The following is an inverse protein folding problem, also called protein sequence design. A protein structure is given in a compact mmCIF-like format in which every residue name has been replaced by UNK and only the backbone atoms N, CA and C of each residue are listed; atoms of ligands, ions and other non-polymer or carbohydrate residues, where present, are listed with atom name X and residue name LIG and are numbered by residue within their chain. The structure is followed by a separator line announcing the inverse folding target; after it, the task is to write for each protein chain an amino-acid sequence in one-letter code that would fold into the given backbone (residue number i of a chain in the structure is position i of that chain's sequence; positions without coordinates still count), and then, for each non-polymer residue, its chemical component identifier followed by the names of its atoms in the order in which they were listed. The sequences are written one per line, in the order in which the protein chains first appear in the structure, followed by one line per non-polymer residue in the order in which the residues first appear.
data_IF_804440848098
#
_entry.id   IF_804440848098
#
_cell.length_a   1.000
_cell.length_b   1.000
_cell.length_c   1.000
_cell.angle_alpha   90.00
_cell.angle_beta   90.00
_cell.angle_gamma   90.00
#
_symmetry.space_group_name_H-M   'P 1'
#
loop_
_entity.id
_entity.type
_entity.pdbx_description
1 polymer ?
#
# COMPACT_ATOMS: atom_id res chain seq x y z
N UNK A 1 0.53 -23.47 -6.74
CA UNK A 1 0.45 -21.86 -6.03
C UNK A 1 1.16 -21.15 -6.72
N UNK A 2 2.50 -21.07 -7.09
CA UNK A 2 3.95 -20.62 -7.56
C UNK A 2 3.39 -20.02 -8.64
N UNK A 3 3.46 -21.06 -9.75
CA UNK A 3 3.18 -20.71 -10.99
C UNK A 3 2.26 -20.22 -11.30
N UNK A 4 0.79 -20.08 -10.75
CA UNK A 4 -0.33 -19.55 -11.00
C UNK A 4 -0.19 -18.14 -10.33
N UNK A 5 0.14 -17.94 -9.31
CA UNK A 5 0.66 -16.55 -8.48
C UNK A 5 1.47 -15.51 -9.08
N UNK A 6 2.53 -16.57 -9.49
CA UNK A 6 3.81 -15.34 -10.48
C UNK A 6 3.50 -14.44 -11.21
N UNK A 7 2.90 -14.74 -12.09
CA UNK A 7 2.14 -13.88 -13.11
C UNK A 7 1.47 -12.35 -13.14
N UNK A 8 0.29 -12.78 -12.43
CA UNK A 8 -0.06 -11.80 -11.03
C UNK A 8 0.40 -10.79 -10.73
N UNK A 9 1.45 -11.37 -9.72
CA UNK A 9 2.55 -10.42 -9.21
C UNK A 9 3.73 -9.80 -9.78
N UNK A 10 3.60 -9.94 -11.14
CA UNK A 10 4.56 -9.63 -12.06
C UNK A 10 3.92 -8.55 -12.45
N UNK A 11 2.69 -8.95 -13.21
CA UNK A 11 1.98 -7.51 -13.63
C UNK A 11 1.59 -6.74 -12.89
N UNK A 12 0.93 -6.65 -11.55
CA UNK A 12 1.37 -5.77 -10.30
C UNK A 12 2.40 -4.99 -9.94
N UNK A 13 3.60 -6.29 -10.17
CA UNK A 13 4.91 -5.54 -9.82
C UNK A 13 5.58 -4.60 -11.04
N UNK A 14 4.91 -4.13 -12.13
CA UNK A 14 5.36 -3.57 -13.31
C UNK A 14 4.71 -2.55 -13.17
N UNK A 15 3.47 -2.57 -12.86
CA UNK A 15 2.57 -0.80 -12.52
C UNK A 15 3.26 -0.38 -11.44
N UNK A 16 3.38 -0.80 -10.55
CA UNK A 16 4.21 -0.09 -9.19
C UNK A 16 5.22 0.21 -9.42
N UNK A 17 5.94 -0.57 -10.44
CA UNK A 17 7.12 -0.26 -10.46
C UNK A 17 7.48 1.08 -11.33
N UNK A 18 6.49 1.23 -12.00
CA UNK A 18 6.02 2.53 -13.35
C UNK A 18 5.74 3.30 -12.14
N UNK A 19 5.27 3.31 -11.71
CA UNK A 19 4.67 4.60 -10.45
C UNK A 19 5.70 4.74 -9.40
N UNK A 20 6.51 3.98 -9.29
CA UNK A 20 7.49 4.35 -8.25
C UNK A 20 8.67 4.95 -8.98
N UNK A 21 9.24 4.64 -10.17
CA UNK A 21 10.15 5.08 -11.00
C UNK A 21 10.52 6.88 -10.52
N UNK A 22 8.77 7.07 -11.05
CA UNK A 22 9.45 8.74 -10.90
C UNK A 22 8.89 9.82 -9.87
N UNK A 23 8.40 8.65 -8.29
CA UNK A 23 8.19 9.36 -7.27
C UNK A 23 9.70 10.42 -6.48
N UNK A 24 10.99 9.77 -6.74
CA UNK A 24 11.81 10.60 -6.26
C UNK A 24 12.36 11.37 -6.82
N UNK A 25 12.00 11.94 -8.53
CA UNK A 25 12.57 13.10 -9.13
C UNK A 25 10.83 13.94 -9.22
N UNK A 26 9.80 13.63 -9.71
CA UNK A 26 8.72 13.88 -10.43
C UNK A 26 8.64 15.35 -9.78
N UNK A 27 8.82 15.57 -8.64
CA UNK A 27 8.84 16.89 -8.06
C UNK A 27 9.41 18.01 -8.21
N UNK A 28 10.52 17.91 -8.71
CA UNK A 28 12.15 18.62 -9.40
C UNK A 28 11.76 18.78 -10.91
N UNK A 29 11.35 17.31 -11.09
CA UNK A 29 10.86 17.47 -12.67
C UNK A 29 9.72 18.94 -13.19
N UNK A 30 8.66 18.45 -12.40
CA UNK A 30 7.54 18.85 -12.36
C UNK A 30 7.53 20.66 -12.31
N UNK A 31 8.33 20.88 -11.13
CA UNK A 31 8.95 22.40 -11.32
C UNK A 31 9.26 23.06 -12.04
N UNK A 32 9.95 21.96 -13.19
CA UNK A 32 10.59 23.01 -14.11
C UNK A 32 9.80 22.95 -15.72
N UNK A 33 8.06 22.47 -15.87
CA UNK A 33 7.35 22.65 -16.47
C UNK A 33 6.41 23.94 -16.38
N UNK A 34 6.37 24.26 -17.23
CA UNK A 34 5.30 25.55 -17.94
C UNK A 34 4.18 25.85 -16.85
N UNK A 35 4.03 26.80 -16.93
CA UNK A 35 2.88 26.94 -15.70
C UNK A 35 3.15 26.34 -14.52
N UNK A 36 3.97 25.81 -13.88
CA UNK A 36 4.33 24.98 -12.66
C UNK A 36 4.07 25.81 -11.45
N UNK A 37 3.40 25.42 -10.13
CA UNK A 37 3.31 25.81 -9.53
C UNK A 37 3.83 25.17 -8.03
N UNK A 38 4.07 25.23 -6.80
CA UNK A 38 4.59 24.26 -5.89
C UNK A 38 3.28 23.58 -5.65
N UNK A 39 2.14 24.17 -5.36
CA UNK A 39 1.34 23.41 -4.99
C UNK A 39 0.62 22.70 -6.30
N UNK A 40 0.17 22.97 -7.31
CA UNK A 40 0.46 22.03 -8.57
C UNK A 40 2.00 20.56 -8.42
N UNK A 41 2.97 21.43 -8.13
CA UNK A 41 3.82 19.80 -8.30
C UNK A 41 3.32 18.47 -7.22
N UNK A 42 2.64 19.16 -6.20
CA UNK A 42 2.21 18.17 -5.00
C UNK A 42 0.82 17.79 -5.92
N UNK A 43 -0.15 18.37 -6.19
CA UNK A 43 -1.19 17.53 -7.27
C UNK A 43 -0.54 16.78 -7.85
N UNK A 44 -0.06 16.88 -8.51
CA UNK A 44 0.97 15.90 -9.53
C UNK A 44 1.31 14.50 -8.97
N UNK A 45 2.54 14.99 -7.56
CA UNK A 45 2.61 13.64 -7.40
C UNK A 45 2.06 12.77 -6.82
N UNK A 46 0.93 13.30 -5.97
CA UNK A 46 -0.32 12.97 -5.74
C UNK A 46 -1.14 12.04 -6.54
N UNK A 47 -1.77 12.94 -7.52
CA UNK A 47 -2.65 12.70 -8.78
C UNK A 47 -3.40 11.61 -8.96
N UNK A 48 -2.50 10.66 -8.70
CA UNK A 48 -2.42 9.38 -9.88
C UNK A 48 -3.57 8.53 -8.21
N UNK A 49 -3.12 8.95 -7.24
CA UNK A 49 -3.24 8.46 -6.01
C UNK A 49 -5.12 8.81 -5.74
N UNK A 50 -5.91 9.59 -6.07
CA UNK A 50 -6.80 10.52 -6.29
C UNK A 50 -7.64 9.70 -7.14
N UNK A 51 -7.81 9.54 -8.20
CA UNK A 51 -8.09 8.53 -9.21
C UNK A 51 -8.13 7.15 -8.93
N UNK A 52 -7.10 6.09 -8.28
CA UNK A 52 -6.72 5.51 -7.99
C UNK A 52 -7.95 5.19 -6.68
N UNK A 53 -8.14 6.03 -5.70
CA UNK A 53 -9.09 6.12 -4.75
C UNK A 53 -10.58 5.75 -5.23
N UNK A 54 -10.66 6.73 -6.47
CA UNK A 54 -12.16 6.75 -6.50
C UNK A 54 -12.05 5.75 -7.53
N UNK A 55 -11.64 5.09 -8.65
CA UNK A 55 -11.81 3.94 -9.32
C UNK A 55 -11.28 2.86 -8.73
N UNK A 56 -11.15 2.27 -7.78
CA UNK A 56 -10.82 1.25 -7.03
C UNK A 56 -11.88 0.08 -6.71
N UNK A 57 -13.05 0.70 -6.36
CA UNK A 57 -14.39 0.10 -6.06
C UNK A 57 -15.06 -0.39 -7.35
N UNK A 58 -15.62 1.01 -8.64
CA UNK A 58 -15.78 0.59 -9.68
C UNK A 58 -15.00 -0.62 -10.56
N UNK A 59 -13.97 -0.64 -10.73
CA UNK A 59 -12.97 -1.83 -10.86
C UNK A 59 -13.24 -2.89 -10.56
N UNK A 60 -13.10 -3.22 -8.99
CA UNK A 60 -13.27 -4.13 -8.56
C UNK A 60 -14.81 -4.81 -9.02
N UNK A 61 -15.55 -4.14 -8.62
CA UNK A 61 -17.18 -4.36 -9.09
C UNK A 61 -17.36 -4.75 -10.56
N UNK A 62 -16.65 -4.00 -12.04
CA UNK A 62 -16.61 -4.47 -12.86
C UNK A 62 -16.06 -5.80 -13.42
N UNK A 63 -14.81 -5.98 -12.52
CA UNK A 63 -14.04 -7.44 -12.77
C UNK A 63 -15.27 -8.45 -11.95
N UNK A 64 -16.24 -8.04 -11.29
CA UNK A 64 -17.25 -9.41 -10.61
C UNK A 64 -18.08 -9.61 -12.32
N UNK A 65 -18.77 -8.49 -12.44
CA UNK A 65 -19.12 -7.99 -13.52
C UNK A 65 -18.83 -9.08 -15.76
N UNK A 66 -18.06 -8.46 -15.97
CA UNK A 66 -17.39 -8.55 -17.18
C UNK A 66 -16.28 -9.65 -17.25
N UNK A 67 -15.57 -10.00 -15.93
CA UNK A 67 -14.51 -10.97 -15.63
C UNK A 67 -13.26 -10.01 -15.42
N UNK A 68 -12.42 -10.81 -14.59
CA UNK A 68 -11.02 -10.55 -14.18
C UNK A 68 -9.80 -9.73 -15.28
N UNK A 69 -10.05 -10.99 -16.23
CA UNK A 69 -8.95 -10.10 -17.84
C UNK A 69 -9.13 -9.11 -18.36
N UNK A 70 -10.88 -9.24 -18.72
CA UNK A 70 -10.87 -7.70 -19.52
C UNK A 70 -10.63 -6.53 -18.89
N UNK A 71 -10.85 -6.73 -17.58
CA UNK A 71 -11.11 -5.93 -16.29
C UNK A 71 -9.41 -5.23 -16.79
N UNK A 72 -8.74 -6.14 -16.45
CA UNK A 72 -7.22 -6.14 -16.15
C UNK A 72 -6.58 -5.56 -17.36
N UNK A 73 -7.13 -5.74 -18.52
CA UNK A 73 -6.47 -5.36 -19.52
C UNK A 73 -7.08 -3.61 -20.24
N UNK A 74 -8.52 -3.14 -19.54
CA UNK A 74 -9.01 -2.10 -20.07
C UNK A 74 -8.03 -1.09 -19.11
N UNK A 75 -7.87 -1.35 -17.15
CA UNK A 75 -7.09 -0.58 -16.89
C UNK A 75 -5.14 -0.51 -16.96
N UNK A 76 -4.65 -1.77 -17.65
CA UNK A 76 -3.80 -1.64 -17.83
C UNK A 76 -3.49 -0.46 -19.51
N UNK A 77 -4.71 -0.65 -19.92
CA UNK A 77 -4.45 0.38 -21.47
C UNK A 77 -5.02 2.01 -21.26
N UNK A 78 -5.68 2.33 -19.91
CA UNK A 78 -5.77 3.19 -19.67
C UNK A 78 -4.60 3.85 -18.77
N UNK A 79 -3.54 2.81 -18.12
CA UNK A 79 -2.52 3.15 -17.06
C UNK A 79 -1.39 3.64 -18.58
N UNK A 80 -1.28 2.53 -19.58
CA UNK A 80 -0.26 3.02 -20.73
C UNK A 80 -0.74 4.14 -21.05
N UNK A 81 -2.09 4.47 -21.77
CA UNK A 81 -2.27 5.76 -21.93
C UNK A 81 -2.07 7.21 -21.31
N UNK A 82 -2.20 6.95 -19.97
CA UNK A 82 -1.62 7.85 -18.95
C UNK A 82 -0.20 8.30 -18.98
N UNK A 83 0.58 7.12 -19.03
CA UNK A 83 1.94 7.12 -19.42
C UNK A 83 2.10 7.56 -20.27
N UNK A 84 1.96 7.77 -21.46
CA UNK A 84 2.46 8.52 -22.72
C UNK A 84 1.95 9.73 -22.51
N UNK A 85 0.93 9.86 -22.16
CA UNK A 85 0.67 11.07 -21.89
C UNK A 85 1.29 11.99 -20.74
N UNK A 86 1.88 11.56 -19.73
CA UNK A 86 2.71 12.36 -18.89
C UNK A 86 4.01 12.24 -18.85
N UNK A 87 4.58 11.31 -20.06
CA UNK A 87 5.89 11.18 -21.17
C UNK A 87 5.76 12.22 -22.01
N UNK A 88 4.85 12.85 -22.85
CA UNK A 88 5.03 14.06 -23.59
C UNK A 88 4.72 15.05 -23.15
N UNK A 89 4.43 15.06 -21.48
CA UNK A 89 4.15 16.40 -20.89
C UNK A 89 4.80 17.36 -21.28
N UNK A 90 4.84 18.63 -21.71
CA UNK A 90 5.15 19.98 -21.61
C UNK A 90 5.26 21.02 -20.66
N UNK A 91 3.80 20.93 -20.23
CA UNK A 91 3.55 21.83 -19.26
C UNK A 91 2.69 20.92 -18.14
N UNK A 92 2.58 21.49 -16.87
CA UNK A 92 1.66 20.82 -15.71
C UNK A 92 0.86 20.21 -15.56
N UNK A 93 -0.09 20.77 -16.49
CA UNK A 93 -1.22 20.55 -16.01
C UNK A 93 -1.59 18.90 -17.26
N UNK A 94 -0.86 18.88 -18.53
CA UNK A 94 -0.76 17.48 -19.34
C UNK A 94 -0.01 16.24 -18.64
N UNK A 95 0.87 16.78 -17.85
CA UNK A 95 1.67 16.01 -16.86
C UNK A 95 0.18 15.74 -15.79
N UNK A 96 -0.27 16.33 -15.14
CA UNK A 96 -1.16 15.85 -14.28
C UNK A 96 -2.62 15.12 -14.74
N UNK A 97 -2.83 15.61 -16.25
CA UNK A 97 -3.76 14.48 -16.92
C UNK A 97 -3.46 12.82 -17.03
N UNK A 98 -2.09 12.65 -17.37
CA UNK A 98 -1.18 11.94 -17.45
C UNK A 98 -1.47 10.93 -16.03
N UNK A 99 -0.96 12.11 -14.84
CA UNK A 99 -1.14 11.18 -13.66
C UNK A 99 -2.25 10.91 -12.76
N UNK A 100 -3.52 11.71 -13.43
CA UNK A 100 -4.53 11.17 -13.03
C UNK A 100 -5.18 10.13 -13.81
N UNK A 101 -5.23 9.83 -15.10
CA UNK A 101 -5.42 8.18 -15.96
C UNK A 101 -4.37 7.15 -15.45
N UNK A 102 -3.10 7.37 -15.31
CA UNK A 102 -2.05 6.40 -14.82
C UNK A 102 -2.92 5.83 -13.15
N UNK A 103 -3.70 6.83 -12.45
CA UNK A 103 -3.99 6.07 -11.29
C UNK A 103 -5.53 5.95 -11.63
N UNK A 104 -6.02 6.41 -13.11
CA UNK A 104 -7.59 5.74 -12.93
C UNK A 104 -7.43 4.14 -13.71
N UNK A 105 -6.66 3.67 -13.98
CA UNK A 105 -5.97 2.34 -14.88
C UNK A 105 -6.26 1.43 -12.85
N UNK A 106 -7.05 1.27 -12.31
CA UNK A 106 -7.46 0.85 -10.53
C UNK A 106 -6.82 -0.63 -10.85
N UNK A 107 -6.15 -1.17 -11.26
CA UNK A 107 -6.18 -3.11 -11.29
C UNK A 107 -5.95 -3.45 -9.98
N UNK A 108 -5.42 -2.73 -9.05
CA UNK A 108 -4.88 -2.94 -7.70
C UNK A 108 -5.75 -4.47 -7.32
N UNK A 109 -7.05 -4.04 -7.05
CA UNK A 109 -8.32 -4.47 -6.39
C UNK A 109 -8.60 -5.65 -7.44
N UNK A 110 -8.48 -5.80 -8.65
CA UNK A 110 -8.59 -7.09 -9.91
C UNK A 110 -7.86 -7.96 -9.40
N UNK A 111 -6.43 -7.94 -9.50
CA UNK A 111 -5.31 -8.95 -9.11
C UNK A 111 -5.33 -9.33 -7.97
N UNK A 112 -5.71 -8.60 -6.79
CA UNK A 112 -6.10 -9.09 -5.55
C UNK A 112 -7.07 -10.12 -4.93
N UNK A 113 -8.20 -9.84 -5.77
CA UNK A 113 -9.55 -10.76 -5.96
C UNK A 113 -9.40 -11.82 -6.67
N UNK A 114 -8.19 -11.51 -8.22
CA UNK A 114 -8.07 -13.07 -9.19
C UNK A 114 -7.03 -14.03 -8.29
N UNK A 115 -6.13 -13.24 -7.51
CA UNK A 115 -4.89 -14.35 -6.80
C UNK A 115 -5.90 -15.14 -6.03
N UNK A 116 -6.99 -14.47 -5.50
CA UNK A 116 -7.97 -15.32 -4.23
C UNK A 116 -8.29 -16.46 -4.78
N UNK A 117 -9.08 -16.10 -6.49
CA UNK A 117 -10.04 -16.95 -6.86
C UNK A 117 -8.61 -18.21 -7.58
N UNK A 118 -7.55 -18.50 -7.56
CA UNK A 118 -6.85 -19.06 -8.36
C UNK A 118 -6.29 -19.97 -7.41
N UNK A 119 -6.12 -19.26 -6.26
CA UNK A 119 -5.75 -19.95 -5.18
C UNK A 119 -6.75 -20.94 -3.93
N UNK A 120 -5.83 -21.65 -3.03
CA UNK A 120 -6.86 -22.37 -2.27
C UNK A 120 -6.76 -21.46 -1.11
N UNK A 121 -8.21 -21.87 -0.11
CA UNK A 121 -8.37 -20.74 1.02
C UNK A 121 -6.91 -20.92 1.57
N UNK A 122 -6.23 -22.40 2.52
CA UNK A 122 -5.20 -22.54 3.08
C UNK A 122 -4.08 -21.68 2.86
N UNK A 123 -3.67 -21.57 1.09
CA UNK A 123 -2.95 -20.79 1.02
C UNK A 123 -2.84 -19.43 0.61
N UNK A 124 -3.56 -19.04 0.74
CA UNK A 124 -4.14 -17.02 0.10
C UNK A 124 -3.46 -16.44 1.01
N UNK A 125 -2.79 -16.88 2.17
CA UNK A 125 -2.21 -15.98 3.13
C UNK A 125 -0.83 -15.90 2.06
N UNK A 126 -0.32 -17.06 1.98
CA UNK A 126 1.20 -17.08 1.09
C UNK A 126 1.09 -16.72 -0.15
N UNK A 127 0.66 -17.02 -1.10
CA UNK A 127 0.13 -15.97 -1.91
C UNK A 127 0.00 -14.64 -2.12
N UNK A 128 -0.61 -13.62 -1.28
CA UNK A 128 -0.44 -12.31 -0.80
C UNK A 128 0.39 -12.18 -0.16
N UNK A 129 1.51 -12.56 0.48
CA UNK A 129 2.91 -12.40 1.08
C UNK A 129 3.83 -12.58 0.01
N UNK A 130 3.97 -12.97 -1.25
CA UNK A 130 4.74 -13.06 -2.53
C UNK A 130 3.94 -11.82 -3.25
N UNK A 131 2.68 -11.86 -3.21
CA UNK A 131 2.74 -10.87 -4.13
C UNK A 131 3.11 -8.88 -3.78
N UNK A 132 3.66 -9.27 -2.35
CA UNK A 132 3.58 -7.48 -1.49
C UNK A 132 5.25 -7.48 -1.53
N UNK A 133 5.69 -9.28 -1.59
CA UNK A 133 7.23 -8.80 -2.05
C UNK A 133 7.83 -8.39 -2.95
N UNK A 134 6.94 -8.71 -4.52
CA UNK A 134 7.07 -8.41 -5.62
C UNK A 134 7.05 -7.01 -5.40
N UNK A 135 5.95 -6.76 -5.07
CA UNK A 135 5.74 -4.79 -4.64
C UNK A 135 6.75 -4.15 -4.06
N UNK A 136 7.11 -4.80 -3.01
CA UNK A 136 8.49 -3.75 -1.96
C UNK A 136 9.75 -3.92 -2.95
N UNK A 137 9.99 -5.05 -3.16
CA UNK A 137 11.00 -5.41 -4.66
C UNK A 137 10.90 -4.27 -6.00
N UNK A 138 9.74 -3.74 -6.40
CA UNK A 138 9.52 -2.74 -7.24
C UNK A 138 10.02 -1.59 -6.92
N UNK A 139 9.60 -1.15 -5.63
CA UNK A 139 9.76 0.29 -4.86
C UNK A 139 11.39 0.30 -4.52
N UNK A 140 11.95 -1.16 -4.28
CA UNK A 140 13.67 -0.95 -4.25
C UNK A 140 14.00 -0.90 -4.90
N UNK A 141 13.92 -1.54 -5.82
CA UNK A 141 14.22 -1.40 -7.69
C UNK A 141 14.17 0.46 -8.18
N UNK A 142 12.58 0.83 -7.74
CA UNK A 142 12.69 2.10 -8.38
C UNK A 142 13.28 3.64 -7.21
N UNK A 143 13.59 3.27 -6.30
CA UNK A 143 14.33 4.01 -5.67
C UNK A 143 15.87 3.87 -6.08
N UNK A 144 16.32 3.13 -6.21
CA UNK A 144 18.08 2.77 -7.34
C UNK A 144 17.80 3.31 -8.47
N UNK A 145 17.05 2.64 -8.81
CA UNK A 145 17.25 3.59 -10.87
C UNK A 145 16.55 4.41 -10.83
N UNK A 146 15.89 4.97 -10.68
CA UNK A 146 14.86 5.89 -10.75
C UNK A 146 15.37 7.09 -11.19
N UNK A 147 16.21 8.37 -10.14
CA UNK A 147 16.86 8.92 -9.86
C UNK A 147 18.13 8.75 -10.79
N UNK A 148 18.94 7.89 -11.49
CA UNK A 148 19.73 7.73 -12.32
C UNK A 148 19.06 7.87 -13.84
N UNK A 149 18.51 7.13 -14.08
CA UNK A 149 17.85 7.07 -15.11
C UNK A 149 16.94 8.09 -15.77
N UNK A 150 16.68 9.40 -14.56
CA UNK A 150 15.89 10.37 -14.72
C UNK A 150 16.71 11.25 -15.25
N UNK A 151 18.38 11.53 -14.46
CA UNK A 151 19.11 12.67 -14.49
C UNK A 151 19.45 12.57 -15.64
N UNK A 152 19.90 11.31 -15.96
CA UNK A 152 20.88 11.50 -17.21
C UNK A 152 19.85 11.03 -18.88
N UNK A 153 18.90 10.90 -18.77
CA UNK A 153 18.16 10.19 -19.76
C UNK A 153 16.95 11.04 -19.85
N UNK A 154 16.31 12.02 -18.65
CA UNK A 154 15.14 12.77 -18.28
C UNK A 154 13.77 11.91 -18.05
N UNK A 155 12.96 12.56 -17.04
CA UNK A 155 11.94 11.95 -16.19
C UNK A 155 10.87 11.08 -17.28
N UNK A 156 10.66 12.25 -18.52
CA UNK A 156 9.93 11.86 -19.73
C UNK A 156 10.56 10.46 -20.25
N UNK A 157 11.43 10.20 -20.19
CA UNK A 157 11.70 8.25 -20.31
C UNK A 157 11.23 7.70 -19.41
N UNK A 158 11.30 7.60 -17.85
CA UNK A 158 10.65 7.10 -16.96
C UNK A 158 9.66 7.20 -17.10
N UNK A 159 8.02 8.00 -17.52
CA UNK A 159 6.74 7.51 -17.99
C UNK A 159 6.80 6.58 -19.53
N UNK A 160 7.47 6.45 -20.03
CA UNK A 160 7.68 5.75 -21.90
C UNK A 160 8.18 4.56 -20.99
N UNK A 161 9.41 4.21 -20.16
CA UNK A 161 9.56 3.04 -19.33
C UNK A 161 8.26 1.99 -18.99
N UNK A 162 7.77 3.10 -18.10
CA UNK A 162 6.42 2.82 -17.65
C UNK A 162 5.04 2.24 -18.78
N UNK A 163 5.08 3.12 -19.83
CA UNK A 163 4.46 2.29 -20.83
C UNK A 163 4.87 1.48 -21.29
N UNK A 164 6.15 0.85 -21.28
CA UNK A 164 7.04 -0.34 -21.84
C UNK A 164 6.61 -1.34 -21.10
N UNK A 165 6.50 -0.81 -19.64
CA UNK A 165 6.20 -2.42 -18.78
C UNK A 165 4.78 -2.71 -18.49
N UNK A 166 3.98 -1.24 -19.24
CA UNK A 166 2.44 -1.73 -19.25
C UNK A 166 1.96 -2.65 -20.22
N UNK A 167 3.06 -2.20 -21.10
CA UNK A 167 2.64 -3.27 -22.49
C UNK A 167 3.43 -4.81 -22.38
N UNK A 168 4.16 -4.79 -21.56
CA UNK A 168 4.70 -6.19 -20.83
C UNK A 168 3.78 -6.73 -20.22
N UNK A 169 3.18 -5.61 -19.19
CA UNK A 169 1.78 -6.34 -18.32
C UNK A 169 0.92 -7.12 -19.28
N UNK A 170 0.60 -6.67 -20.27
CA UNK A 170 -0.61 -6.97 -21.19
C UNK A 170 -0.18 -8.13 -21.95
N UNK A 171 0.86 -8.45 -22.52
CA UNK A 171 1.68 -9.73 -22.97
C UNK A 171 1.54 -11.05 -21.94
N UNK A 172 1.81 -10.52 -20.45
CA UNK A 172 2.15 -11.05 -19.84
C UNK A 172 0.47 -12.10 -19.03
N UNK A 173 -0.41 -11.11 -19.56
CA UNK A 173 -2.07 -10.98 -19.30
C UNK A 173 -2.29 -12.45 -19.89
N UNK A 174 -2.18 -11.93 -21.60
CA UNK A 174 -2.98 -12.99 -22.31
C UNK A 174 -1.93 -14.35 -22.26
N UNK A 175 -0.95 -14.26 -22.33
CA UNK A 175 0.35 -15.47 -22.32
C UNK A 175 0.50 -16.48 -21.00
N UNK A 176 0.54 -16.20 -19.78
CA UNK A 176 0.45 -16.63 -18.77
C UNK A 176 -0.24 -16.68 -17.80
N UNK A 177 -1.39 -15.45 -17.70
CA UNK A 177 -2.28 -15.93 -16.91
C UNK A 177 -3.50 -16.60 -16.60
N UNK A 178 -4.20 -17.55 -16.09
CA UNK A 178 -5.02 -18.84 -16.07
C UNK A 178 -6.47 -17.82 -16.00
N UNK A 179 -7.49 -18.37 -16.46
CA UNK A 179 -8.66 -18.02 -16.50
C UNK A 179 -9.58 -18.68 -15.03
N UNK A 180 -9.63 -17.49 -13.84
CA UNK A 180 -10.15 -17.71 -13.15
C UNK A 180 -11.34 -18.31 -12.72
N UNK A 181 -11.79 -20.06 -11.95
CA UNK A 181 -13.24 -20.08 -11.51
C UNK A 181 -13.66 -18.94 -10.98
N UNK A 182 -15.08 -19.39 -10.69
CA UNK A 182 -15.84 -18.22 -10.24
C UNK A 182 -15.98 -18.94 -9.19
N UNK A 183 -15.58 -18.32 -7.77
CA UNK A 183 -15.26 -18.47 -6.27
C UNK A 183 -16.87 -18.25 -5.64
N UNK A 184 -18.09 -18.81 -5.09
CA UNK A 184 -18.93 -18.23 -4.45
C UNK A 184 -18.34 -19.11 -2.86
N UNK A 185 -18.99 -17.06 -2.08
CA UNK A 185 -18.76 -17.68 -0.67
C UNK A 185 -20.06 -17.18 -0.07
N UNK A 186 -20.86 -18.25 0.84
CA UNK A 186 -21.76 -18.09 1.37
C UNK A 186 -21.55 -17.31 2.80
N UNK A 187 -21.81 -15.92 3.03
CA UNK A 187 -21.38 -15.49 4.38
C UNK A 187 -23.13 -14.90 4.70
N UNK A 188 -23.42 -15.19 5.80
CA UNK A 188 -24.52 -15.03 6.56
C UNK A 188 -24.67 -13.24 7.01
N UNK A 189 -23.57 -12.65 7.01
CA UNK A 189 -23.79 -11.56 7.57
C UNK A 189 -22.91 -10.34 6.13
N UNK A 190 -23.77 -9.26 5.84
CA UNK A 190 -23.38 -8.53 4.83
C UNK A 190 -22.18 -7.56 5.45
N UNK A 191 -21.01 -7.41 4.71
CA UNK A 191 -20.20 -6.09 5.26
C UNK A 191 -20.78 -4.80 5.12
N UNK A 192 -21.03 -3.91 6.11
CA UNK A 192 -21.53 -2.70 6.21
C UNK A 192 -20.01 -1.79 6.87
N UNK A 193 -19.86 -0.63 5.65
CA UNK A 193 -18.76 0.27 5.67
C UNK A 193 -18.99 1.00 7.51
N UNK A 194 -20.18 1.24 8.20
CA UNK A 194 -20.38 1.98 9.10
C UNK A 194 -19.65 0.89 10.22
N UNK A 195 -19.97 -0.52 9.96
CA UNK A 195 -19.64 -0.97 11.22
C UNK A 195 -17.95 -1.38 11.24
N UNK A 196 -17.32 -1.12 10.01
CA UNK A 196 -15.69 -0.74 9.59
C UNK A 196 -15.26 0.17 10.42
N UNK A 197 -16.13 1.29 10.43
CA UNK A 197 -15.51 2.84 10.76
C UNK A 197 -15.90 2.96 12.29
N UNK A 198 -16.80 2.48 12.75
CA UNK A 198 -17.29 2.00 14.38
C UNK A 198 -16.23 1.23 15.35
N UNK A 199 -15.57 0.34 14.74
CA UNK A 199 -15.06 -0.47 15.19
C UNK A 199 -13.31 0.55 15.59
N UNK A 200 -13.42 0.61 16.64
CA UNK A 200 -12.07 1.35 17.23
C UNK A 200 -10.43 0.94 16.42
N UNK A 201 -10.49 -0.21 16.75
CA UNK A 201 -9.08 -1.04 16.24
C UNK A 201 -9.25 -0.79 14.64
N UNK A 202 -10.26 -1.78 14.32
CA UNK A 202 -10.02 -1.08 12.43
C UNK A 202 -9.90 0.93 11.94
N UNK A 203 -10.54 1.47 12.68
CA UNK A 203 -10.62 2.80 12.65
C UNK A 203 -8.87 3.51 12.73
N UNK A 204 -8.57 3.25 13.70
CA UNK A 204 -6.77 3.06 14.08
C UNK A 204 -6.22 2.96 13.02
N UNK A 205 -6.37 1.85 12.37
CA UNK A 205 -5.43 0.92 11.38
C UNK A 205 -6.12 1.43 9.86
N UNK A 206 -7.27 2.04 9.81
CA UNK A 206 -7.62 3.10 8.36
C UNK A 206 -6.49 4.11 8.92
N UNK A 207 -6.28 4.98 9.71
CA UNK A 207 -5.63 6.16 10.01
C UNK A 207 -4.20 5.78 10.07
N UNK A 208 -3.99 5.23 10.27
CA UNK A 208 -2.72 4.38 10.51
C UNK A 208 -2.08 4.43 9.15
N UNK A 209 -2.80 3.66 7.90
CA UNK A 209 -2.42 2.69 6.76
C UNK A 209 -2.56 4.60 6.02
N UNK A 210 -3.36 5.51 6.22
CA UNK A 210 -3.41 6.71 5.58
C UNK A 210 -2.65 7.68 6.00
N UNK A 211 -2.29 7.96 7.18
CA UNK A 211 -0.92 8.78 7.46
C UNK A 211 0.51 8.02 6.89
N UNK A 212 0.49 7.21 7.01
CA UNK A 212 1.73 6.43 6.82
C UNK A 212 1.77 6.92 4.93
N UNK A 213 0.57 6.52 4.22
CA UNK A 213 1.05 6.35 2.73
C UNK A 213 0.96 8.38 2.56
N UNK A 214 0.00 9.36 3.31
CA UNK A 214 0.31 10.37 3.40
C UNK A 214 1.27 11.41 3.41
N UNK A 215 2.17 10.64 4.23
CA UNK A 215 4.04 11.48 5.27
C UNK A 215 4.88 10.47 3.94
N UNK A 216 4.20 9.55 3.09
CA UNK A 216 4.92 9.22 2.23
C UNK A 216 5.27 9.95 1.02
N UNK A 217 4.10 10.12 0.21
CA UNK A 217 3.86 11.73 -0.29
C UNK A 217 4.71 12.47 -0.11
N UNK A 218 3.89 12.87 1.13
CA UNK A 218 4.65 14.40 1.60
C UNK A 218 6.30 14.19 1.82
N UNK A 219 6.52 13.39 1.85
CA UNK A 219 8.57 13.29 2.21
C UNK A 219 8.74 13.23 0.25
N UNK A 220 8.20 12.53 -0.60
CA UNK A 220 8.33 12.20 -2.17
C UNK A 220 8.65 14.01 -2.66
N UNK A 221 7.51 14.90 -2.11
CA UNK A 221 7.73 15.98 -2.59
C UNK A 221 8.52 17.07 -2.38
N UNK A 222 8.69 16.60 -0.53
CA UNK A 222 10.18 17.69 0.15
C UNK A 222 11.28 17.42 -0.32
N UNK A 223 11.97 16.08 -0.26
CA UNK A 223 13.26 16.04 0.06
C UNK A 223 13.93 16.00 -1.30
N UNK A 224 13.52 15.62 -2.09
CA UNK A 224 14.26 16.09 -3.16
C UNK A 224 14.73 17.68 -3.88
N UNK A 225 13.25 18.41 -3.41
CA UNK A 225 13.45 19.84 -3.61
C UNK A 225 14.49 20.58 -3.03
N UNK A 226 14.35 19.97 -1.51
CA UNK A 226 15.53 20.33 -0.55
C UNK A 226 16.42 20.02 -1.15
N UNK A 227 17.35 18.92 -1.19
CA UNK A 227 18.29 18.25 -1.63
C UNK A 227 18.90 18.68 -2.23
N UNK A 228 18.23 19.46 -3.74
CA UNK A 228 18.54 19.70 -4.59
C UNK A 228 18.70 21.46 -5.18
N UNK A 229 17.59 22.40 -4.36
CA UNK A 229 17.53 23.59 -4.38
C UNK A 229 18.53 24.15 -3.79
N UNK A 230 18.97 25.66 -4.54
CA UNK A 230 19.66 26.49 -3.88
C UNK A 230 19.41 27.08 -3.51
N UNK A 231 18.07 27.79 -3.66
CA UNK A 231 17.97 28.97 -2.00
C UNK A 231 17.43 28.80 -0.44
N UNK A 232 17.09 27.50 -0.73
CA UNK A 232 16.46 26.47 0.55
C UNK A 232 17.26 25.28 0.79
N UNK A 233 17.94 24.88 -0.41
CA UNK A 233 18.19 23.50 -0.59
C UNK A 233 19.77 23.03 0.11
N UNK A 234 20.27 22.07 -0.21
CA UNK A 234 21.78 21.84 -0.20
C UNK A 234 22.47 21.85 -1.77
N UNK A 235 21.88 21.94 -2.96
CA UNK A 235 22.54 22.05 -4.24
C UNK A 235 23.00 21.28 -4.65
N UNK A 236 22.60 19.67 -3.99
CA UNK A 236 23.08 18.13 -5.18
C UNK A 236 22.25 18.83 -6.43
N UNK A 237 23.41 17.64 -7.01
CA UNK A 237 23.08 17.16 -8.19
C UNK A 237 21.54 15.91 -8.14
N UNK A 238 20.87 16.40 -9.39
CA UNK A 238 19.41 15.47 -9.12
C UNK A 238 20.15 14.12 -9.52
N UNK A 239 21.70 13.68 -10.52
CA UNK A 239 22.19 12.69 -10.56
C UNK A 239 22.54 11.89 -9.36
N UNK A 240 22.33 12.80 -8.07
CA UNK A 240 23.07 12.43 -6.90
C UNK A 240 22.09 11.53 -6.09
N UNK A 241 21.16 11.64 -6.00
CA UNK A 241 19.83 11.39 -5.37
C UNK A 241 19.68 9.90 -5.19
N UNK A 242 20.19 9.06 -5.77
CA UNK A 242 20.12 7.67 -5.98
C UNK A 242 21.23 7.47 -4.29
N UNK A 243 22.05 8.04 -4.45
CA UNK A 243 23.06 8.27 -3.15
C UNK A 243 22.41 8.35 -1.96
N UNK A 244 20.90 8.64 -1.73
CA UNK A 244 20.60 9.06 -0.62
C UNK A 244 19.14 7.95 -0.21
N UNK A 245 18.59 7.75 -1.69
CA UNK A 245 17.24 6.71 -1.54
C UNK A 245 18.00 5.65 -1.33
N UNK A 246 18.66 5.27 -2.33
CA UNK A 246 19.18 3.63 -2.34
C UNK A 246 19.25 3.33 -1.09
N UNK A 247 20.59 4.00 -0.20
CA UNK A 247 20.83 3.42 1.28
C UNK A 247 19.77 3.52 1.98
N UNK A 248 19.21 4.58 2.06
CA UNK A 248 17.85 4.69 3.23
C UNK A 248 16.86 3.82 2.47
N UNK A 249 16.23 3.26 1.38
CA UNK A 249 16.29 2.47 0.89
C UNK A 249 16.20 0.46 1.96
N UNK A 250 17.90 0.02 1.47
CA UNK A 250 18.42 -0.68 1.79
C UNK A 250 17.93 -0.66 3.67
N UNK A 251 18.03 0.22 4.04
CA UNK A 251 18.04 0.43 5.95
C UNK A 251 17.09 -0.14 6.08
N UNK A 252 15.73 0.62 5.71
CA UNK A 252 14.14 0.35 5.08
C UNK A 252 13.89 -1.10 5.39
N UNK A 253 14.60 -1.60 4.47
CA UNK A 253 14.46 -3.20 4.24
C UNK A 253 14.42 -4.06 5.63
N UNK A 254 15.86 -3.76 5.91
CA UNK A 254 16.62 -4.85 6.89
C UNK A 254 16.22 -4.57 7.94
N UNK A 255 15.50 -3.19 8.31
CA UNK A 255 14.32 -2.67 9.26
C UNK A 255 13.07 -3.89 9.24
N UNK A 256 12.51 -3.93 7.93
CA UNK A 256 11.11 -4.51 7.90
C UNK A 256 11.15 -6.10 8.42
N UNK A 257 12.33 -7.26 8.41
CA UNK A 257 12.66 -8.34 8.72
C UNK A 257 11.97 -8.39 10.37
N UNK A 258 13.06 -7.98 11.24
CA UNK A 258 12.74 -7.56 12.27
C UNK A 258 11.54 -6.86 12.62
N UNK A 259 10.73 -5.69 12.09
CA UNK A 259 9.62 -5.83 12.87
C UNK A 259 8.59 -6.52 12.42
N UNK A 260 8.43 -7.33 11.18
CA UNK A 260 7.67 -8.13 11.08
C UNK A 260 7.53 -9.61 11.74
N UNK A 261 8.67 -9.86 12.24
CA UNK A 261 8.96 -10.81 13.74
C UNK A 261 8.54 -10.12 14.49
N UNK A 262 8.67 -9.67 14.97
CA UNK A 262 8.52 -9.01 16.16
C UNK A 262 6.84 -8.40 16.33
N UNK A 263 6.14 -7.93 15.03
CA UNK A 263 4.87 -7.57 15.18
C UNK A 263 3.88 -8.63 15.07
N UNK A 264 4.18 -9.53 14.09
CA UNK A 264 3.28 -10.93 14.27
C UNK A 264 3.61 -11.88 14.78
N UNK A 265 5.10 -12.22 15.07
CA UNK A 265 5.08 -13.56 15.71
C UNK A 265 5.54 -13.55 17.31
N UNK A 266 5.26 -12.11 18.07
CA UNK A 266 5.59 -11.82 19.47
C UNK A 266 4.19 -11.34 19.88
N UNK A 267 3.36 -10.98 18.68
CA UNK A 267 2.01 -10.46 18.84
C UNK A 267 2.27 -8.60 18.94
N UNK A 268 2.81 -7.93 19.07
CA UNK A 268 3.06 -7.12 19.65
C UNK A 268 3.12 -6.14 18.30
N UNK A 269 2.25 -5.90 17.56
CA UNK A 269 2.34 -4.93 16.29
C UNK A 269 1.97 -3.46 16.40
N UNK A 270 1.16 -3.35 17.77
CA UNK A 270 1.25 -1.85 18.23
C UNK A 270 3.00 -1.22 18.77
N UNK A 271 3.61 -1.85 19.22
CA UNK A 271 5.26 -1.16 20.12
C UNK A 271 5.59 -0.94 18.69
N UNK A 272 5.61 -1.91 17.26
CA UNK A 272 6.32 -1.52 15.73
C UNK A 272 5.52 -0.04 15.62
N UNK A 273 4.31 -0.06 15.75
CA UNK A 273 3.22 1.48 15.35
C UNK A 273 4.28 2.47 16.37
N UNK A 274 3.85 2.42 17.49
CA UNK A 274 4.05 3.39 18.04
C UNK A 274 5.96 3.79 17.75
N UNK A 275 6.64 2.87 17.63
CA UNK A 275 8.11 3.53 17.93
C UNK A 275 8.31 3.64 15.86
N UNK A 276 7.62 3.55 14.95
CA UNK A 276 7.72 4.03 13.70
C UNK A 276 7.22 5.40 13.65
N UNK A 277 5.88 6.04 14.52
CA UNK A 277 5.94 6.71 14.48
C UNK A 277 6.84 7.72 15.19
N UNK A 278 7.58 7.55 15.82
CA UNK A 278 8.53 8.09 16.83
C UNK A 278 9.60 8.98 15.80
N UNK A 279 10.30 7.61 14.97
CA UNK A 279 10.90 7.80 13.84
C UNK A 279 10.78 8.65 12.86
N UNK A 280 9.40 8.64 12.98
CA UNK A 280 8.58 9.46 11.91
C UNK A 280 9.00 11.04 12.56
N UNK A 281 8.31 11.30 13.88
CA UNK A 281 8.06 12.70 14.33
C UNK A 281 10.22 13.04 14.24
N UNK A 282 10.99 12.48 14.75
CA UNK A 282 12.11 12.36 14.45
C UNK A 282 12.97 12.87 13.26
N UNK A 283 12.43 12.09 11.78
CA UNK A 283 12.60 11.97 10.63
C UNK A 283 12.69 13.41 10.52
N UNK A 284 10.74 13.86 10.50
CA UNK A 284 10.31 15.22 9.59
C UNK A 284 11.33 16.41 10.76
N UNK A 285 11.33 16.05 12.12
CA UNK A 285 11.84 17.29 12.71
C UNK A 285 13.64 17.55 12.30
N UNK A 286 13.71 16.78 12.40
CA UNK A 286 15.40 16.68 12.15
C UNK A 286 15.73 17.08 10.32
N UNK A 287 14.80 16.73 9.44
CA UNK A 287 14.96 17.19 8.03
C UNK A 287 14.34 18.57 7.96
N UNK A 288 13.57 19.39 8.81
CA UNK A 288 13.02 20.41 8.88
C UNK A 288 14.23 21.70 9.49
N UNK A 289 14.46 20.89 10.81
CA UNK A 289 15.21 22.01 11.59
C UNK A 289 17.22 21.80 11.16
N UNK A 290 17.61 20.66 10.59
CA UNK A 290 18.66 20.78 10.39
C UNK A 290 19.18 21.74 9.12
N UNK A 291 20.82 22.78 9.48
CA UNK A 291 21.70 23.08 8.21
C UNK A 291 22.19 22.32 7.29
N UNK A 292 22.99 20.92 7.87
CA UNK A 292 23.66 20.18 7.34
C UNK A 292 23.02 18.95 6.91
N UNK A 293 23.43 18.65 5.42
CA UNK A 293 22.96 17.67 4.26
C UNK A 293 22.87 16.51 4.72
N UNK A 294 24.12 15.98 5.82
CA UNK A 294 24.62 15.13 6.19
C UNK A 294 23.34 14.63 7.48
N UNK A 295 23.02 15.66 8.21
CA UNK A 295 22.20 15.55 9.16
C UNK A 295 20.42 15.11 8.66
N UNK A 296 20.36 15.91 7.81
CA UNK A 296 19.14 15.75 6.65
C UNK A 296 19.34 14.24 5.78
N UNK A 297 20.04 13.79 5.48
CA UNK A 297 19.88 12.03 5.17
C UNK A 297 19.80 11.28 6.05
N UNK A 298 20.56 11.47 7.27
CA UNK A 298 20.13 10.68 8.40
C UNK A 298 18.40 10.55 8.83
N UNK A 299 17.92 12.29 8.57
CA UNK A 299 16.04 12.17 9.01
C UNK A 299 15.66 11.05 7.49
N UNK A 300 16.24 11.50 6.28
CA UNK A 300 15.59 11.02 5.46
C UNK A 300 15.49 8.98 5.66
N UNK A 301 16.95 8.62 5.97
CA UNK A 301 17.18 7.70 6.32
C UNK A 301 16.30 6.77 7.52
N UNK A 302 16.30 7.40 8.64
CA UNK A 302 15.31 7.19 9.41
C UNK A 302 13.34 7.31 9.17
N UNK A 303 13.34 8.30 8.38
CA UNK A 303 11.81 8.09 7.51
C UNK A 303 11.66 6.61 6.74
N UNK A 304 12.44 6.47 6.32
CA UNK A 304 12.41 4.90 5.66
C UNK A 304 12.08 3.74 5.85
N UNK A 305 13.18 4.14 7.41
CA UNK A 305 13.04 2.45 8.20
C UNK A 305 11.90 2.54 8.72
N UNK A 306 11.13 3.63 9.33
CA UNK A 306 9.73 3.94 9.93
C UNK A 306 8.96 3.32 8.84
N UNK A 307 8.84 4.22 7.88
CA UNK A 307 8.06 3.49 6.33
C UNK A 307 7.80 2.35 6.58
N UNK A 308 9.23 1.80 6.22
CA UNK A 308 9.48 -0.16 5.99
C UNK A 308 9.18 -0.97 7.07
N UNK A 309 9.11 -0.74 8.50
CA UNK A 309 8.99 -0.82 9.40
C UNK A 309 7.13 -1.51 9.95
N UNK A 310 6.31 -0.56 9.41
CA UNK A 310 4.92 -0.71 9.32
C UNK A 310 4.61 -1.43 7.87
N UNK A 311 5.03 -1.11 7.15
CA UNK A 311 4.64 -1.69 5.62
C UNK A 311 3.98 -3.32 5.93
N UNK A 312 4.77 -4.26 6.14
CA UNK A 312 4.27 -5.37 6.66
C UNK A 312 2.96 -5.67 7.27
N UNK A 313 3.06 -5.04 8.33
CA UNK A 313 2.54 -4.98 9.65
C UNK A 313 0.70 -4.38 8.90
N UNK A 314 0.76 -3.22 8.39
CA UNK A 314 -0.48 -2.42 8.25
C UNK A 314 -1.33 -3.81 7.51
N UNK A 315 -1.43 -4.46 6.65
CA UNK A 315 -2.40 -4.96 5.73
C UNK A 315 -2.76 -6.28 6.71
N UNK A 316 -1.72 -6.69 6.86
CA UNK A 316 -2.07 -7.93 7.74
C UNK A 316 -3.00 -7.31 9.37
N UNK A 317 -2.77 -6.22 9.89
CA UNK A 317 -2.99 -6.13 11.13
C UNK A 317 -4.88 -5.51 10.74
N UNK A 318 -5.32 -5.03 9.67
CA UNK A 318 -6.43 -4.80 8.83
C UNK A 318 -7.50 -5.84 8.89
N UNK A 319 -6.58 -6.85 8.27
CA UNK A 319 -6.99 -8.22 8.24
C UNK A 319 -7.34 -8.86 9.14
N UNK A 320 -6.75 -9.26 10.79
CA UNK A 320 -6.61 -9.61 11.58
C UNK A 320 -7.74 -9.00 12.50
N UNK A 321 -8.17 -7.57 12.75
CA UNK A 321 -8.97 -7.29 13.08
C UNK A 321 -10.76 -7.18 12.79
N UNK A 322 -10.41 -7.45 11.34
CA UNK A 322 -11.78 -7.55 10.80
C UNK A 322 -12.23 -8.56 10.52
N UNK A 323 -13.37 -8.41 10.81
CA UNK A 323 -14.47 -10.07 10.54
C UNK A 323 -13.84 -10.52 9.54
N UNK A 324 -14.55 -12.17 9.41
CA UNK A 324 -14.04 -12.75 7.96
C UNK A 324 -14.71 -12.12 7.23
N UNK A 325 -16.15 -11.59 7.20
CA UNK A 325 -17.08 -11.36 6.25
C UNK A 325 -16.74 -10.01 5.95
N UNK A 326 -15.66 -9.31 6.74
CA UNK A 326 -15.82 -7.94 6.41
C UNK A 326 -14.30 -7.62 5.95
N UNK A 327 -13.55 -8.56 5.79
CA UNK A 327 -11.87 -8.70 5.66
C UNK A 327 -11.75 -7.62 4.52
N UNK A 328 -12.12 -8.03 3.43
CA UNK A 328 -12.46 -7.08 1.76
C UNK A 328 -12.72 -6.06 1.98
N UNK A 329 -14.12 -5.77 2.55
CA UNK A 329 -14.54 -4.29 2.56
C UNK A 329 -13.24 -3.28 3.74
N UNK A 330 -12.94 -3.70 4.92
CA UNK A 330 -11.88 -2.87 5.99
C UNK A 330 -10.57 -3.02 5.00
N UNK A 331 -9.93 -3.94 4.26
CA UNK A 331 -9.24 -3.66 3.08
C UNK A 331 -9.29 -2.81 2.14
N UNK A 332 -10.81 -2.85 1.66
CA UNK A 332 -11.07 -1.47 0.83
C UNK A 332 -10.96 0.03 1.27
N UNK A 333 -12.33 0.24 2.40
CA UNK A 333 -11.90 1.48 3.02
C UNK A 333 -10.50 1.83 3.45
N UNK A 334 -9.89 0.80 4.27
CA UNK A 334 -8.40 1.90 4.73
C UNK A 334 -7.21 2.11 2.95
N UNK A 335 -7.68 1.09 2.44
CA UNK A 335 -6.66 1.27 0.97
C UNK A 335 -7.04 2.56 0.40
N UNK A 336 -8.94 2.93 0.23
CA UNK A 336 -9.11 3.99 -0.32
C UNK A 336 -8.88 4.56 0.46
N UNK A 337 -8.33 5.13 1.95
CA UNK A 337 -8.28 6.19 2.63
C UNK A 337 -6.98 6.64 2.68
N UNK A 338 -6.05 5.15 2.23
CA UNK A 338 -5.02 5.68 2.02
C UNK A 338 -3.94 6.53 0.65
N UNK A 339 -4.58 6.36 -0.55
CA UNK A 339 -4.79 6.72 -1.72
C UNK A 339 -5.36 8.12 -1.51
N UNK A 340 -6.09 8.41 -0.72
CA UNK A 340 -7.05 9.48 -0.72
C UNK A 340 -5.97 10.23 0.40
N UNK A 341 -5.27 10.29 1.23
CA UNK A 341 -4.09 10.05 1.91
C UNK A 341 -2.99 11.07 1.04
N UNK A 342 -2.73 10.00 0.04
CA UNK A 342 -1.99 9.95 -0.64
C UNK A 342 -1.56 10.98 -1.31
N UNK A 343 -2.90 11.89 -1.68
CA UNK A 343 -3.14 12.73 -2.64
C UNK A 343 -3.06 14.24 -1.73
N UNK A 344 -3.49 13.87 -0.57
CA UNK A 344 -3.77 15.24 0.68
C UNK A 344 -1.98 15.61 0.87
N UNK A 345 -1.45 14.44 1.16
CA UNK A 345 -0.14 14.60 1.37
C UNK A 345 1.03 15.26 0.52
N UNK A 346 0.79 14.95 -0.91
CA UNK A 346 1.42 15.54 -2.00
C UNK A 346 0.93 17.33 -1.70
N UNK A 347 -0.48 16.98 -2.18
CA UNK A 347 -1.27 18.54 -2.29
C UNK A 347 -0.32 19.46 -1.05
N UNK A 348 -0.64 19.00 0.20
CA UNK A 348 0.08 19.79 1.43
C UNK A 348 1.43 20.18 0.77
N UNK A 349 2.46 19.17 0.79
CA UNK A 349 3.86 19.18 0.89
C UNK A 349 3.82 20.84 -0.40
N UNK A 350 2.94 20.39 -2.07
CA UNK A 350 3.46 21.38 -2.53
C UNK A 350 2.92 22.82 -1.58
N UNK A 351 1.59 22.90 -1.27
CA UNK A 351 0.90 24.30 -0.54
C UNK A 351 2.38 24.54 0.46
N UNK A 352 2.72 23.66 0.94
CA UNK A 352 3.51 24.15 2.29
C UNK A 352 5.27 24.91 1.61
N UNK A 353 5.61 24.01 1.00
CA UNK A 353 6.85 24.37 0.18
C UNK A 353 6.94 25.15 -0.81
N UNK A 354 5.80 26.30 -1.07
CA UNK A 354 5.41 27.20 -1.63
C UNK A 354 5.12 28.42 -0.79
N UNK A 355 4.75 28.70 0.69
CA UNK A 355 4.21 29.00 1.42
C UNK A 355 5.31 29.04 3.04
N UNK A 356 6.11 28.41 3.40
CA UNK A 356 6.39 28.07 4.66
C UNK A 356 8.08 27.47 4.47
N UNK A 357 8.69 28.23 5.58
CA UNK A 357 10.20 28.19 5.46
C UNK A 357 10.19 26.50 6.24
N UNK A 358 12.02 25.72 5.80
CA UNK A 358 11.69 24.91 6.05
C UNK A 358 11.86 23.87 7.28
N UNK A 359 12.08 25.15 8.40
CA UNK A 359 11.97 24.65 9.78
C UNK A 359 10.27 24.19 10.34
N UNK A 360 9.27 25.28 9.58
CA UNK A 360 8.46 25.50 9.83
C UNK A 360 7.16 24.38 9.08
N UNK A 361 7.84 23.67 8.03
CA UNK A 361 7.61 22.17 7.71
C UNK A 361 7.92 21.23 8.42
N UNK A 362 8.86 21.45 8.84
CA UNK A 362 9.25 20.17 9.85
C UNK A 362 8.24 20.04 11.20
N UNK A 363 8.35 21.01 11.85
CA UNK A 363 7.11 21.18 13.07
C UNK A 363 6.07 20.88 12.95
N UNK A 364 5.69 21.43 12.15
CA UNK A 364 4.11 21.30 11.12
C UNK A 364 3.59 19.58 11.69
N UNK A 365 5.03 18.94 10.80
CA UNK A 365 4.42 17.21 10.26
C UNK A 365 4.30 16.78 11.29
N UNK A 366 5.91 16.97 12.25
CA UNK A 366 6.12 16.40 13.99
C UNK A 366 5.02 16.61 14.24
N UNK A 367 3.91 18.02 14.87
CA UNK A 367 2.95 18.51 15.01
C UNK A 367 1.72 16.99 15.03
N UNK A 368 1.47 17.27 13.65
CA UNK A 368 0.39 16.11 13.30
C UNK A 368 1.50 14.37 13.48
N UNK A 369 2.69 14.31 13.46
CA UNK A 369 2.72 13.14 14.08
C UNK A 369 2.90 12.73 14.98
N UNK A 370 2.83 13.67 16.12
CA UNK A 370 2.61 13.71 17.38
C UNK A 370 0.72 13.73 17.64
N UNK A 371 0.29 13.71 17.31
CA UNK A 371 -1.28 13.95 17.38
C UNK A 371 -1.35 12.26 17.00
N UNK A 372 -1.05 11.78 15.86
CA UNK A 372 -1.22 10.59 15.27
C UNK A 372 -0.25 9.66 16.41
N UNK A 373 0.91 10.03 16.91
CA UNK A 373 1.33 9.03 17.80
C UNK A 373 0.30 8.69 18.95
N UNK A 374 -0.30 10.16 19.51
CA UNK A 374 -1.18 9.77 20.83
C UNK A 374 -2.63 9.48 20.32
N UNK A 375 -3.18 9.49 19.08
CA UNK A 375 -3.94 8.21 18.28
C UNK A 375 -3.65 7.21 18.52
N UNK A 376 -2.37 6.94 18.33
CA UNK A 376 -2.11 4.92 18.24
C UNK A 376 -2.09 4.73 19.55
N UNK A 377 -1.54 5.23 20.39
CA UNK A 377 -1.87 4.55 22.16
C UNK A 377 -3.38 4.16 22.56
N UNK A 378 -4.43 4.49 21.88
CA UNK A 378 -5.34 3.71 21.62
C UNK A 378 -5.85 2.73 21.11
N UNK A 379 -5.03 1.96 20.24
CA UNK A 379 -4.61 0.56 19.32
C UNK A 379 -4.13 -0.35 20.65
N UNK A 380 -4.84 -1.54 19.97
CA UNK A 380 -5.49 -2.43 21.01
C UNK A 380 -4.45 -3.73 20.20
N UNK A 381 -3.62 -4.44 20.93
CA UNK A 381 -2.91 -5.86 20.03
C UNK A 381 -3.88 -6.35 19.74
N UNK A 382 -4.17 -7.14 18.50
CA UNK A 382 -4.67 -8.24 18.16
C UNK A 382 -4.94 -9.52 19.03
N UNK A 383 -5.74 -10.11 19.39
CA UNK A 383 -6.13 -10.93 19.56
C UNK A 383 -5.56 -12.39 18.84
N UNK A 384 -5.25 -13.21 19.78
CA UNK A 384 -4.42 -14.43 18.62
C UNK A 384 -5.51 -15.25 18.00
N UNK A 385 -6.14 -14.91 16.86
CA UNK A 385 -7.04 -15.94 16.26
C UNK A 385 -6.00 -16.95 15.59
N UNK A 386 -6.72 -18.12 15.48
CA UNK A 386 -6.47 -18.74 14.19
C UNK A 386 -7.64 -19.20 13.65
N UNK A 387 -6.68 -19.96 12.16
CA UNK A 387 -7.86 -20.62 11.16
C UNK A 387 -7.99 -21.89 11.35
N UNK A 388 -8.97 -22.67 11.70
CA UNK A 388 -9.41 -24.41 11.23
C UNK A 388 -9.92 -24.25 9.84
N UNK A 389 -9.94 -24.72 8.63
CA UNK A 389 -10.15 -24.99 7.73
C UNK A 389 -10.55 -26.67 7.56
N UNK A 390 -11.71 -27.34 7.50
CA UNK A 390 -12.00 -28.19 7.18
C UNK A 390 -13.12 -28.80 6.38
N UNK A 391 -12.99 -30.17 6.36
CA UNK A 391 -14.29 -30.64 5.51
C UNK A 391 -15.39 -30.09 5.58
N UNK A 392 -16.67 -29.84 5.28
CA UNK A 392 -18.24 -29.75 5.81
C UNK A 392 -18.37 -31.37 6.11
N UNK A 393 -18.00 -32.59 6.06
CA UNK A 393 -18.03 -33.90 6.26
C UNK A 393 -18.11 -34.15 6.96
N UNK A 394 -16.75 -33.45 7.97
CA UNK A 394 -16.55 -33.36 9.34
C UNK A 394 -16.78 -32.88 10.24
N UNK A 395 -17.82 -31.60 10.17
CA UNK A 395 -18.03 -30.83 11.09
C UNK A 395 -19.59 -31.31 11.20
N UNK A 396 -20.29 -31.37 12.51
CA UNK A 396 -21.52 -30.91 13.51
C UNK A 396 -21.60 -29.74 13.56
N UNK A 397 -22.45 -28.94 12.31
CA UNK A 397 -23.29 -27.64 12.11
C UNK A 397 -23.81 -27.19 13.10
N UNK A 398 -24.39 -28.26 14.03
CA UNK A 398 -25.43 -27.86 15.14
C UNK A 398 -24.62 -27.36 16.78
N UNK A 399 -23.24 -28.46 16.39
CA UNK A 399 -22.13 -28.37 17.81
C UNK A 399 -21.52 -26.88 17.38
N UNK A 400 -21.48 -26.64 16.50
CA UNK A 400 -20.20 -25.49 15.90
C UNK A 400 -21.57 -24.05 15.91
N UNK A 401 -22.39 -24.41 15.99
CA UNK A 401 -23.31 -23.33 16.41
C UNK A 401 -23.62 -23.01 17.78
N UNK A 402 -23.63 -23.63 18.56
CA UNK A 402 -23.60 -23.40 19.87
C UNK A 402 -22.32 -22.96 20.49
N UNK A 403 -21.31 -23.09 20.45
CA UNK A 403 -19.81 -22.96 20.16
C UNK A 403 -19.78 -21.44 20.11
N UNK A 404 -20.09 -21.05 18.91
CA UNK A 404 -20.23 -19.44 18.21
C UNK A 404 -19.84 -18.59 19.52
N UNK A 405 -20.93 -18.95 20.70
CA UNK A 405 -20.25 -17.66 21.47
C UNK A 405 -19.53 -17.38 22.68
N UNK A 406 -18.99 -18.56 22.93
CA UNK A 406 -17.66 -19.14 23.72
C UNK A 406 -16.29 -18.89 23.14
N UNK A 407 -15.89 -19.27 22.16
CA UNK A 407 -14.48 -19.46 21.56
C UNK A 407 -14.19 -19.56 20.45
N UNK A 408 -15.57 -19.23 19.07
CA UNK A 408 -15.30 -18.73 18.18
C UNK A 408 -15.46 -17.55 18.02
N UNK A 409 -14.75 -16.90 17.42
CA UNK A 409 -14.83 -15.63 16.64
C UNK A 409 -15.95 -15.07 15.74
N UNK A 410 -16.16 -16.15 14.63
CA UNK A 410 -16.65 -16.51 13.13
C UNK A 410 -16.57 -17.57 12.72
N UNK A 411 -17.60 -17.86 12.15
CA UNK A 411 -17.21 -19.05 10.70
C UNK A 411 -18.04 -18.60 9.40
N UNK A 412 -17.67 -19.09 8.18
CA UNK A 412 -18.11 -19.49 7.22
C UNK A 412 -17.89 -20.57 6.40
N UNK A 413 -19.03 -20.83 5.26
CA UNK A 413 -18.76 -22.16 4.36
C UNK A 413 -18.04 -21.53 3.05
N UNK A 414 -16.95 -22.03 2.62
CA UNK A 414 -16.64 -22.20 1.02
C UNK A 414 -17.71 -23.20 0.41
N UNK A 415 -18.06 -23.18 -0.50
CA UNK A 415 -19.05 -24.00 -1.02
C UNK A 415 -18.55 -24.44 -1.94
N UNK A 416 -17.68 -23.81 -2.74
CA UNK A 416 -17.07 -24.34 -3.39
C UNK A 416 -15.79 -25.25 -3.84
N UNK A 417 -15.10 -24.96 -2.44
CA UNK A 417 -14.34 -26.24 -2.00
C UNK A 417 -14.75 -27.26 -0.79
N UNK A 418 -16.40 -27.05 -0.89
CA UNK A 418 -16.56 -27.38 0.23
C UNK A 418 -16.63 -28.10 1.70
N UNK A 419 -15.78 -26.46 2.24
CA UNK A 419 -15.03 -26.45 3.68
C UNK A 419 -15.49 -25.23 4.45
N UNK A 420 -15.46 -25.95 5.44
CA UNK A 420 -15.87 -24.99 6.79
C UNK A 420 -14.78 -24.44 7.17
N UNK A 421 -15.04 -22.77 7.33
CA UNK A 421 -13.67 -22.25 7.72
C UNK A 421 -13.97 -21.45 8.94
N UNK A 422 -13.17 -21.81 10.29
CA UNK A 422 -13.62 -21.55 11.68
C UNK A 422 -12.52 -20.32 12.18
N UNK A 423 -12.91 -19.16 12.71
CA UNK A 423 -11.96 -18.46 13.19
C UNK A 423 -12.27 -18.36 14.82
N UNK A 424 -11.56 -18.95 15.55
CA UNK A 424 -10.80 -19.01 17.08
C UNK A 424 -10.08 -18.26 17.62
N UNK A 425 -10.20 -18.57 19.29
CA UNK A 425 -9.04 -18.06 19.95
C UNK A 425 -8.20 -18.59 20.30
N UNK A 426 -6.93 -18.97 19.51
CA UNK A 426 -5.83 -19.96 19.61
C UNK A 426 -5.22 -19.70 21.18
N UNK A 427 -5.61 -18.82 22.10
CA UNK A 427 -5.07 -18.82 23.43
C UNK A 427 -5.65 -19.39 24.67
N UNK A 428 -7.12 -19.62 24.17
CA UNK A 428 -8.09 -19.99 25.07
C UNK A 428 -8.11 -21.48 24.33
N UNK A 429 -8.34 -22.19 23.21
CA UNK A 429 -8.61 -23.29 22.49
C UNK A 429 -7.56 -23.59 21.31
N UNK A 430 -7.05 -24.95 21.90
CA UNK A 430 -6.17 -25.49 20.69
C UNK A 430 -7.33 -26.05 19.48
N UNK A 431 -6.20 -26.17 18.48
CA UNK A 431 -6.95 -26.94 17.52
C UNK A 431 -7.56 -27.85 17.46
N UNK A 432 -6.71 -29.20 18.10
CA UNK A 432 -7.51 -29.98 18.32
C UNK A 432 -8.21 -30.51 19.31
N UNK A 433 -8.40 -29.77 20.21
CA UNK A 433 -9.32 -29.76 20.93
C UNK A 433 -10.56 -29.00 20.53
N UNK A 434 -10.66 -28.16 19.24
CA UNK A 434 -11.62 -27.79 18.28
C UNK A 434 -11.99 -28.51 17.90
N UNK A 435 -11.00 -29.13 17.26
CA UNK A 435 -11.65 -30.62 16.20
C UNK A 435 -12.81 -31.62 16.45
N UNK A 436 -11.86 -31.80 18.30
CA UNK A 436 -12.44 -33.20 18.66
C UNK A 436 -13.85 -32.20 19.32
N UNK A 437 -14.50 -31.03 19.74
CA UNK A 437 -15.67 -30.23 19.83
C UNK A 437 -16.93 -30.42 18.93
N UNK A 438 -16.34 -30.00 17.47
CA UNK A 438 -16.97 -29.91 16.24
C UNK A 438 -17.18 -31.10 15.40
N UNK A 439 -16.27 -31.95 15.66
CA UNK A 439 -16.73 -33.50 15.25
C UNK A 439 -17.71 -34.30 15.16
N UNK A 440 -18.33 -34.72 14.11
CA UNK A 440 -19.49 -35.65 14.12
C UNK A 440 -19.49 -37.01 14.91
#
# INVERSE_FOLDING_TARGET
MFKKVLPLSLILSFRFLGLFLVLPVISIYALGLENATPLLVGVVVGGYALTQAIFQIPFGTMSDKIGRKPTLLFGLLIFLAGSIVAGMSTDIYMLMIGRFLQGAGAIGSVITAMIADVVEEKTRGHAMAIMGGFIAMSFAVAMAVGPVIGAHYGVSTLFFITAGLSVAAMILLFTKVPTPPKIIHIYHNKAKISDILKDRNLLNMVVINAMQKGLMTFAFVIIPIILVGDDYGFGWEKAELWKVYAPAMVAGLVAMGPAAVFGEKHNKPKQIFLLSITLFIIAFLTMGLTNSSTVFIFGVVAFFIAFNMMEPLVQSMISKFAKVHQKGAALGVANSAAYFSTFIGGSLAGLLIGSSDRATIGISVGVVAVIWLLWTLTLQNPIKYSHLVTPMTEVDMDKLKELEHEHIAEWFINDTEKVVIIKYNAQELDEDDLKAKISI
#
